data_IF_218537646697
#
_entry.id   IF_218537646697
#
_cell.length_a   1.000
_cell.length_b   1.000
_cell.length_c   1.000
_cell.angle_alpha   90.00
_cell.angle_beta   90.00
_cell.angle_gamma   90.00
#
_symmetry.space_group_name_H-M   'P 1'
#
loop_
_entity.id
_entity.type
_entity.pdbx_description
1 polymer ?
#
# COMPACT_ATOMS: atom_id res chain seq x y z
N UNK A 1 1.52 2.85 -19.12
CA UNK A 1 0.57 2.42 -17.73
C UNK A 1 2.03 2.00 -16.25
N UNK A 2 2.41 0.60 -17.24
CA UNK A 2 3.01 0.22 -16.19
C UNK A 2 4.01 0.90 -15.46
N UNK A 3 4.66 1.37 -15.87
CA UNK A 3 5.83 2.75 -15.34
C UNK A 3 5.00 3.50 -14.69
N UNK A 4 4.26 4.02 -14.62
CA UNK A 4 3.00 4.61 -13.70
C UNK A 4 2.53 3.92 -12.64
N UNK A 5 2.10 2.75 -12.17
CA UNK A 5 1.91 2.08 -11.82
C UNK A 5 2.88 1.46 -10.42
N UNK A 6 3.91 1.04 -11.57
CA UNK A 6 5.47 0.91 -10.08
C UNK A 6 6.04 2.15 -9.95
N UNK A 7 6.58 3.37 -10.54
CA UNK A 7 6.66 4.62 -9.70
C UNK A 7 5.44 5.41 -8.76
N UNK A 8 4.67 4.98 -8.83
CA UNK A 8 3.29 5.35 -7.37
C UNK A 8 3.81 4.50 -6.38
N UNK A 9 3.80 2.97 -6.49
CA UNK A 9 3.90 2.11 -5.87
C UNK A 9 4.96 2.36 -5.11
N UNK A 10 5.84 2.55 -5.61
CA UNK A 10 7.50 2.51 -5.17
C UNK A 10 7.27 4.14 -4.38
N UNK A 11 6.99 5.43 -4.50
CA UNK A 11 6.59 6.42 -3.64
C UNK A 11 5.82 6.52 -2.53
N UNK A 12 4.88 5.68 -2.67
CA UNK A 12 4.11 5.22 -1.90
C UNK A 12 4.51 4.57 -0.42
N UNK A 13 4.75 3.31 -0.69
CA UNK A 13 5.52 2.16 -0.10
C UNK A 13 6.90 2.87 0.68
N UNK A 14 7.45 3.58 -0.06
CA UNK A 14 8.79 4.10 0.89
C UNK A 14 8.19 5.28 1.54
N UNK A 15 6.96 6.67 1.62
CA UNK A 15 6.85 7.22 2.63
C UNK A 15 5.75 6.63 4.03
N UNK A 16 5.01 5.54 3.25
CA UNK A 16 4.31 4.14 4.28
C UNK A 16 5.60 3.79 5.35
N UNK A 17 6.70 3.38 4.85
CA UNK A 17 7.55 3.05 5.62
C UNK A 17 8.35 4.20 6.64
N UNK A 18 8.60 4.89 5.42
CA UNK A 18 9.24 6.61 6.51
C UNK A 18 8.24 6.87 7.58
N UNK A 19 7.03 6.49 7.45
CA UNK A 19 5.81 6.74 8.66
C UNK A 19 5.60 5.71 9.81
N UNK A 20 6.91 4.62 9.55
CA UNK A 20 7.04 3.81 10.81
C UNK A 20 6.28 2.57 10.35
N UNK A 21 5.20 2.68 9.38
CA UNK A 21 4.60 1.44 9.37
C UNK A 21 4.88 -0.29 8.63
N UNK A 22 4.33 -0.85 8.57
CA UNK A 22 5.18 -2.36 8.22
C UNK A 22 4.36 -2.47 6.69
N UNK A 23 5.20 -2.03 5.47
CA UNK A 23 5.11 -2.79 4.47
C UNK A 23 6.18 -3.29 3.92
N UNK A 24 5.08 -4.15 2.58
CA UNK A 24 6.10 -5.25 2.18
C UNK A 24 6.05 -4.75 0.44
N UNK A 25 6.72 -4.45 -0.21
CA UNK A 25 6.90 -4.38 -1.66
C UNK A 25 8.57 -4.16 -1.70
N UNK A 26 8.82 -4.85 -3.31
CA UNK A 26 9.90 -5.15 -3.63
C UNK A 26 10.91 -4.49 -3.84
N UNK A 27 10.90 -3.02 -4.57
CA UNK A 27 11.15 -1.81 -4.22
C UNK A 27 12.48 -1.15 -3.12
N UNK A 28 11.36 -2.06 -2.05
CA UNK A 28 12.25 -1.81 -0.62
C UNK A 28 13.39 -1.64 -0.75
N UNK A 29 14.81 -0.98 -0.27
CA UNK A 29 16.37 -1.69 -0.11
C UNK A 29 15.89 -2.80 0.81
N UNK A 30 15.36 -2.49 1.99
CA UNK A 30 14.93 -3.56 2.92
C UNK A 30 14.19 -5.20 2.82
N UNK A 31 13.64 -5.12 1.94
CA UNK A 31 13.30 -5.96 1.22
C UNK A 31 14.37 -7.24 1.10
N UNK A 32 13.37 -8.68 1.64
CA UNK A 32 14.73 -9.75 1.60
C UNK A 32 14.96 -10.01 0.20
N UNK A 33 14.26 -9.66 -0.93
CA UNK A 33 14.32 -10.09 -2.60
C UNK A 33 14.85 -9.01 -3.22
N UNK A 34 14.92 -7.79 -2.44
CA UNK A 34 15.27 -6.75 -3.43
C UNK A 34 16.43 -6.70 -4.38
N UNK A 35 17.26 -7.39 -3.94
CA UNK A 35 18.66 -7.72 -5.23
C UNK A 35 18.07 -8.52 -5.60
N UNK A 36 17.73 -9.76 -5.79
CA UNK A 36 17.56 -10.65 -7.05
C UNK A 36 16.03 -9.73 -7.48
N UNK A 37 15.32 -9.25 -7.17
CA UNK A 37 14.20 -8.78 -8.01
C UNK A 37 14.53 -7.53 -8.88
N UNK A 38 15.77 -7.16 -8.48
CA UNK A 38 16.28 -5.96 -9.17
C UNK A 38 17.36 -6.26 -10.26
N UNK A 39 17.65 -7.71 -10.10
CA UNK A 39 18.41 -8.15 -11.71
C UNK A 39 17.45 -8.81 -12.26
N UNK A 40 16.43 -9.09 -12.10
CA UNK A 40 15.68 -9.50 -13.12
C UNK A 40 14.60 -8.49 -13.91
N UNK A 41 14.05 -7.51 -12.76
CA UNK A 41 13.37 -6.15 -13.53
C UNK A 41 13.81 -5.56 -14.75
N UNK A 42 12.56 -5.38 -15.46
CA UNK A 42 12.90 -4.12 -16.48
C UNK A 42 12.88 -2.97 -15.47
N UNK A 43 13.96 -2.22 -15.47
CA UNK A 43 14.06 -0.66 -15.20
C UNK A 43 13.24 0.23 -15.39
N UNK A 44 12.58 0.22 -17.01
CA UNK A 44 11.49 1.18 -16.98
C UNK A 44 10.27 0.76 -16.61
N UNK A 45 9.58 -0.29 -16.04
CA UNK A 45 8.76 -0.25 -15.35
C UNK A 45 8.60 -0.53 -14.17
N UNK A 46 10.23 -0.50 -13.01
CA UNK A 46 9.95 -0.64 -11.63
C UNK A 46 9.83 -2.08 -11.00
N UNK A 47 9.20 -2.09 -9.69
CA UNK A 47 8.99 -2.92 -9.13
C UNK A 47 7.57 -3.52 -8.81
N UNK A 48 6.56 -3.28 -9.92
CA UNK A 48 5.48 -3.34 -9.96
C UNK A 48 4.46 -2.54 -9.29
N UNK A 49 3.07 -3.19 -9.12
CA UNK A 49 2.11 -1.60 -8.34
C UNK A 49 1.54 -2.62 -7.41
N UNK A 50 2.08 -3.46 -6.76
CA UNK A 50 1.55 -4.20 -5.75
C UNK A 50 2.26 -3.72 -4.46
N UNK A 51 1.69 -3.49 -3.50
CA UNK A 51 2.20 -2.99 -2.24
C UNK A 51 1.13 -3.91 -1.23
N UNK A 52 1.62 -4.62 0.40
CA UNK A 52 0.84 -4.46 1.56
C UNK A 52 1.68 -3.31 2.52
N UNK A 53 0.23 -3.43 3.50
CA UNK A 53 0.76 -2.40 4.53
C UNK A 53 -0.24 -3.63 5.47
N UNK A 54 0.41 -3.49 6.58
CA UNK A 54 -0.18 -4.44 7.73
C UNK A 54 -0.45 -3.33 8.91
N UNK A 55 -2.14 -3.58 8.72
CA UNK A 55 -2.68 -3.33 10.12
C UNK A 55 -2.81 -3.65 11.48
N UNK A 56 -1.99 -4.90 11.19
CA UNK A 56 -2.10 -5.42 12.76
C UNK A 56 -3.47 -6.37 12.78
N UNK A 57 -4.62 -5.84 12.40
CA UNK A 57 -5.60 -6.61 12.92
C UNK A 57 -6.64 -6.07 11.76
N UNK A 58 -7.58 -6.78 11.76
CA UNK A 58 -8.68 -7.35 10.55
C UNK A 58 -9.39 -5.91 10.55
N UNK A 59 -9.91 -5.48 11.65
CA UNK A 59 -10.71 -4.28 12.07
C UNK A 59 -10.35 -2.92 11.39
N UNK A 60 -8.77 -2.46 11.79
CA UNK A 60 -7.88 -1.92 11.73
C UNK A 60 -7.74 -2.04 10.23
N UNK A 61 -7.69 -2.65 9.18
CA UNK A 61 -7.44 -3.06 8.02
C UNK A 61 -8.90 -2.96 7.09
N UNK A 62 -9.77 -2.86 7.71
CA UNK A 62 -11.60 -2.64 7.57
C UNK A 62 -11.96 -1.53 7.61
N UNK A 63 -11.13 -0.95 8.49
CA UNK A 63 -11.48 0.57 8.57
C UNK A 63 -10.68 1.44 7.92
N UNK A 64 -9.91 1.17 7.63
CA UNK A 64 -8.73 2.20 6.47
C UNK A 64 -9.31 1.71 5.06
N UNK A 65 -9.63 0.74 4.85
CA UNK A 65 -10.14 0.41 3.80
C UNK A 65 -11.73 1.30 3.02
N UNK A 66 -12.43 1.46 3.98
CA UNK A 66 -14.05 1.50 4.57
C UNK A 66 -13.54 3.75 4.02
N UNK A 67 -12.75 3.55 4.88
CA UNK A 67 -12.67 5.42 5.07
C UNK A 67 -11.88 5.46 3.54
N UNK A 68 -10.96 4.84 3.04
CA UNK A 68 -10.01 5.36 2.00
C UNK A 68 -11.11 5.27 0.35
N UNK A 69 -12.26 4.24 0.61
CA UNK A 69 -13.04 4.46 -0.48
C UNK A 69 -14.16 5.06 -0.57
N UNK A 70 -14.97 5.18 0.89
CA UNK A 70 -16.13 5.95 1.11
C UNK A 70 -15.87 7.45 1.41
N UNK A 71 -15.05 7.86 2.45
CA UNK A 71 -14.72 9.32 2.56
C UNK A 71 -14.16 10.12 1.60
N UNK A 72 -12.76 9.22 1.41
CA UNK A 72 -11.46 10.22 0.44
C UNK A 72 -11.62 9.52 -1.32
N UNK A 73 -12.48 8.43 -1.90
CA UNK A 73 -12.58 8.01 -2.91
C UNK A 73 -10.95 7.89 -3.49
N UNK A 74 -10.25 7.43 -2.70
CA UNK A 74 -8.61 6.70 -2.80
C UNK A 74 -8.34 6.03 -4.01
N UNK A 75 -9.86 4.89 -3.52
CA UNK A 75 -9.80 3.68 -4.50
C UNK A 75 -10.98 2.60 -3.91
N UNK A 76 -11.20 1.22 -4.33
CA UNK A 76 -12.57 0.50 -4.42
C UNK A 76 -11.65 -1.02 -3.63
N UNK A 77 -12.16 -1.00 -2.86
CA UNK A 77 -12.12 -2.76 -2.35
C UNK A 77 -12.97 -4.05 -2.87
N UNK A 78 -11.65 -4.47 -3.70
CA UNK A 78 -11.82 -4.95 -4.67
C UNK A 78 -10.52 -6.35 -4.95
N UNK A 79 -11.01 -7.67 -4.94
CA UNK A 79 -10.12 -8.74 -4.56
C UNK A 79 -9.68 -9.19 -6.74
N UNK A 80 -9.17 -7.51 -7.01
CA UNK A 80 -9.11 -7.60 -8.82
C UNK A 80 -7.27 -6.81 -8.59
N UNK A 81 -6.57 -6.64 -10.04
CA UNK A 81 -5.09 -6.04 -10.14
C UNK A 81 -4.92 -5.33 -11.15
N UNK A 82 -4.27 -4.15 -11.33
CA UNK A 82 -4.20 -3.54 -12.69
C UNK A 82 -5.43 -2.60 -12.93
N UNK A 83 -6.20 -2.08 -12.21
CA UNK A 83 -6.92 -0.91 -12.45
C UNK A 83 -6.28 0.34 -12.51
N UNK A 84 -7.30 1.21 -13.12
CA UNK A 84 -6.95 2.47 -13.24
C UNK A 84 -6.77 3.56 -12.16
N UNK A 85 -7.83 2.80 -10.95
CA UNK A 85 -8.08 3.27 -10.01
C UNK A 85 -7.35 2.46 -9.02
N UNK A 86 -6.74 2.91 -7.45
CA UNK A 86 -5.98 1.63 -6.39
C UNK A 86 -7.12 0.91 -6.35
N UNK A 87 -6.82 -0.54 -6.09
CA UNK A 87 -7.79 -1.48 -5.76
C UNK A 87 -7.19 -2.18 -4.00
N UNK A 88 -7.46 -2.20 -3.21
CA UNK A 88 -7.44 -2.47 -1.79
C UNK A 88 -8.55 -3.58 -1.37
N UNK A 89 -7.54 -4.68 -0.59
CA UNK A 89 -8.36 -6.26 0.09
C UNK A 89 -7.33 -6.56 0.69
N UNK A 90 -8.17 -6.87 2.07
CA UNK A 90 -7.73 -7.78 3.27
C UNK A 90 -7.32 -9.12 3.15
N UNK A 91 -6.27 -9.38 2.96
CA UNK A 91 -5.31 -10.62 2.62
C UNK A 91 -6.01 -11.70 3.70
N UNK A 92 -6.14 -11.49 4.67
CA UNK A 92 -6.56 -12.37 6.08
C UNK A 92 -8.10 -12.74 5.55
N UNK A 93 -8.90 -12.13 5.29
CA UNK A 93 -10.50 -12.22 5.35
C UNK A 93 -10.63 -12.50 3.85
N UNK A 94 -10.05 -12.42 2.62
CA UNK A 94 -10.45 -12.66 1.48
C UNK A 94 -9.81 -13.33 0.35
N UNK A 95 -8.70 -13.08 0.05
CA UNK A 95 -7.93 -13.63 -0.48
C UNK A 95 -7.53 -15.38 -0.10
N UNK A 96 -7.53 -14.94 1.24
CA UNK A 96 -6.46 -16.34 2.06
C UNK A 96 -7.93 -16.98 2.91
N UNK A 97 -9.15 -16.96 2.65
CA UNK A 97 -10.61 -17.35 3.24
C UNK A 97 -10.10 -18.77 3.49
N UNK A 98 -9.58 -19.59 2.50
CA UNK A 98 -9.13 -21.25 2.10
C UNK A 98 -8.42 -21.79 3.06
N UNK A 99 -7.66 -20.75 3.69
CA UNK A 99 -5.78 -21.47 4.52
C UNK A 99 -6.65 -21.32 5.85
N UNK A 100 -5.80 -22.24 6.60
CA UNK A 100 -6.06 -22.31 8.01
C UNK A 100 -5.43 -21.33 8.72
N UNK A 101 -5.27 -20.76 9.72
CA UNK A 101 -4.38 -19.78 10.83
C UNK A 101 -3.14 -20.31 10.70
N UNK A 102 -3.25 -21.25 10.67
CA UNK A 102 -1.48 -21.59 10.87
C UNK A 102 -0.91 -21.70 9.11
N UNK A 103 -1.89 -21.63 8.38
CA UNK A 103 -1.06 -21.92 6.90
C UNK A 103 -1.15 -19.86 6.87
N UNK A 104 -2.29 -19.25 7.27
CA UNK A 104 -1.34 -18.32 6.87
C UNK A 104 -0.29 -17.55 7.35
N UNK A 105 -0.30 -18.06 9.26
CA UNK A 105 1.21 -17.13 9.88
C UNK A 105 2.06 -18.00 9.15
N UNK A 106 2.28 -19.33 8.86
CA UNK A 106 3.30 -19.43 8.06
C UNK A 106 3.71 -18.63 6.76
N UNK A 107 3.29 -18.39 5.90
CA UNK A 107 2.84 -17.70 5.25
C UNK A 107 2.78 -16.01 5.26
N UNK A 108 3.04 -15.34 6.42
CA UNK A 108 3.54 -14.07 7.14
C UNK A 108 2.16 -13.07 6.53
N UNK A 109 1.19 -13.85 6.51
CA UNK A 109 -0.37 -13.16 6.04
C UNK A 109 -0.81 -12.63 7.10
N UNK A 110 -0.87 -11.60 8.23
CA UNK A 110 -1.61 -10.78 9.42
C UNK A 110 -2.91 -10.87 8.64
N UNK A 111 -3.90 -10.93 10.08
CA UNK A 111 -4.94 -10.38 9.92
C UNK A 111 -5.50 -8.86 9.37
N UNK A 112 -4.23 -8.51 9.30
CA UNK A 112 -4.46 -6.84 9.25
C UNK A 112 -3.78 -6.82 7.34
N UNK A 113 -3.18 -7.81 7.05
CA UNK A 113 -2.36 -7.18 6.00
C UNK A 113 -3.39 -6.35 4.48
N UNK A 114 -3.08 -5.81 4.58
CA UNK A 114 -3.90 -4.85 3.33
C UNK A 114 -2.86 -4.83 1.97
N UNK A 115 -3.72 -5.70 1.18
CA UNK A 115 -2.93 -5.24 -0.34
C UNK A 115 -3.36 -4.68 -1.06
N UNK A 116 -3.18 -3.69 -1.70
CA UNK A 116 -2.91 -2.38 -2.51
C UNK A 116 -1.98 -2.48 -3.23
N UNK A 117 -3.50 -2.54 -4.91
CA UNK A 117 -3.03 -2.57 -6.51
C UNK A 117 -2.87 -0.81 -6.70
N UNK A 118 -1.68 -0.39 -6.78
CA UNK A 118 -1.86 1.16 -6.81
C UNK A 118 -1.94 1.44 -8.05
N UNK A 119 -3.00 2.44 -8.12
CA UNK A 119 -3.30 2.83 -9.29
C UNK A 119 -2.90 4.18 -9.95
N UNK A 120 -3.20 4.94 -11.10
CA UNK A 120 -2.61 6.30 -11.40
C UNK A 120 -3.55 7.16 -11.45
N UNK A 121 -4.75 7.10 -11.46
CA UNK A 121 -5.49 8.33 -10.97
C UNK A 121 -5.32 9.46 -10.37
N UNK A 122 -5.57 10.73 -10.19
CA UNK A 122 -5.40 11.40 -10.08
C UNK A 122 -4.16 12.06 -9.37
N UNK A 123 -3.18 12.98 -9.07
CA UNK A 123 -2.33 13.55 -8.72
C UNK A 123 -1.77 12.31 -7.48
N UNK A 124 -0.49 11.88 -7.70
CA UNK A 124 0.25 11.28 -6.44
C UNK A 124 0.27 11.90 -5.04
N UNK A 125 0.24 12.97 -5.07
CA UNK A 125 0.02 13.91 -3.51
C UNK A 125 -1.37 14.12 -3.43
N UNK A 126 -2.23 13.96 -4.04
CA UNK A 126 -3.24 14.17 -3.76
C UNK A 126 -3.92 12.84 -3.07
N UNK A 127 -3.66 11.69 -3.84
CA UNK A 127 -3.40 10.41 -3.02
C UNK A 127 -3.14 9.86 -1.84
N UNK A 128 -1.60 10.88 -1.91
CA UNK A 128 -0.58 10.82 -0.42
C UNK A 128 -2.07 11.45 0.59
N UNK A 129 -2.03 12.58 0.28
CA UNK A 129 -2.79 13.18 1.16
C UNK A 129 -4.30 12.37 1.61
N UNK A 130 -4.80 11.73 0.83
CA UNK A 130 -6.10 11.28 0.88
C UNK A 130 -5.22 10.00 2.13
N UNK A 131 -4.34 9.19 1.95
CA UNK A 131 -3.83 8.19 2.73
C UNK A 131 -3.57 8.81 4.29
N UNK A 132 -2.91 9.45 4.07
CA UNK A 132 -2.25 10.25 5.46
C UNK A 132 -3.60 10.71 6.52
N UNK A 133 -4.10 11.33 5.69
CA UNK A 133 -5.59 11.44 6.32
C UNK A 133 -6.35 10.66 7.13
N UNK A 134 -6.56 9.68 6.24
CA UNK A 134 -6.91 8.55 6.87
C UNK A 134 -6.13 7.56 8.56
N UNK A 135 -5.09 7.26 7.86
CA UNK A 135 -4.29 7.27 8.92
C UNK A 135 -3.84 8.12 10.09
N UNK A 136 -3.88 9.20 9.77
CA UNK A 136 -3.62 10.17 11.08
C UNK A 136 -5.52 10.03 11.62
N UNK A 137 -6.60 9.76 11.23
CA UNK A 137 -7.86 9.94 11.45
C UNK A 137 -8.25 8.21 12.93
N UNK A 138 -7.42 7.18 12.12
CA UNK A 138 -7.28 5.97 12.69
C UNK A 138 -6.29 6.08 13.86
N UNK A 139 -5.76 7.27 14.01
CA UNK A 139 -4.50 7.38 15.21
C UNK A 139 -3.03 6.31 14.91
N UNK A 140 -2.99 5.85 13.76
CA UNK A 140 -1.88 5.13 13.20
C UNK A 140 -0.57 5.45 13.54
N UNK A 141 -0.70 7.05 12.73
CA UNK A 141 0.35 7.89 12.74
C UNK A 141 0.18 9.56 13.16
N UNK A 142 0.81 10.15 14.21
CA UNK A 142 0.17 11.88 14.28
C UNK A 142 0.17 12.50 13.44
N UNK A 143 -0.68 13.42 14.11
CA UNK A 143 -1.14 14.73 13.29
C UNK A 143 0.03 15.54 12.08
N UNK A 144 1.44 15.08 12.22
CA UNK A 144 2.06 15.79 10.97
C UNK A 144 2.44 15.45 9.88
N UNK A 145 1.76 14.00 9.49
CA UNK A 145 2.43 13.84 8.47
C UNK A 145 2.16 13.66 6.97
N UNK A 146 1.56 14.87 7.23
CA UNK A 146 0.57 15.51 5.69
C UNK A 146 1.31 16.67 5.64
N UNK A 147 2.44 17.29 6.33
CA UNK A 147 3.29 18.77 6.19
C UNK A 147 4.58 18.72 5.39
N UNK A 148 4.93 17.66 5.18
CA UNK A 148 6.47 17.62 4.46
C UNK A 148 6.89 17.19 2.97
N UNK A 149 5.36 17.81 2.19
CA UNK A 149 5.80 17.97 0.52
C UNK A 149 5.94 19.28 -0.04
N UNK A 150 6.08 20.28 0.34
CA UNK A 150 6.17 21.41 -0.16
C UNK A 150 7.63 22.54 0.38
N UNK A 151 8.70 21.95 0.21
CA UNK A 151 9.70 22.92 -0.36
C UNK A 151 11.11 22.08 -0.89
N UNK A 152 10.99 22.22 -2.29
CA UNK A 152 12.64 22.07 -2.41
C UNK A 152 12.28 21.65 -4.32
N UNK A 153 11.56 22.85 -4.86
CA UNK A 153 11.82 23.27 -6.20
C UNK A 153 12.33 24.89 -6.05
N UNK A 154 13.28 25.32 -6.14
CA UNK A 154 13.51 26.41 -6.91
C UNK A 154 14.71 26.08 -7.68
#
# INVERSE_FOLDING_TARGET
RMAEHGKRAQLFAERLQALGLAVNYPGLPEHPDHELISDLHCPDYGYGGILTLDMETEERANQLMDMLQNDYRFGYMAVSLGYFDTLMSCSGSTTSSEMTEEDKASAGISPGLVRMSVGFTGTAEQRWRQMCTALERLGVVGAQSSGHASEEVA
#
